data_IF_538339084685
#
_entry.id   IF_538339084685
#
_cell.length_a   1.000
_cell.length_b   1.000
_cell.length_c   1.000
_cell.angle_alpha   90.00
_cell.angle_beta   90.00
_cell.angle_gamma   90.00
#
_symmetry.space_group_name_H-M   'P 1'
#
loop_
_entity.id
_entity.type
_entity.pdbx_description
1 polymer ?
#
# COMPACT_ATOMS: atom_id res chain seq x y z
N UNK A 1 0.27 34.15 -11.58
CA UNK A 1 -0.33 34.55 -10.04
C UNK A 1 -2.44 34.62 -10.58
N UNK A 2 -2.34 34.00 -11.65
CA UNK A 2 -3.81 34.20 -12.39
C UNK A 2 -4.60 33.30 -12.53
N UNK A 3 -4.26 31.85 -12.27
CA UNK A 3 -5.19 30.72 -12.43
C UNK A 3 -6.12 30.10 -11.09
N UNK A 4 -5.34 30.35 -9.73
CA UNK A 4 -5.92 29.91 -8.35
C UNK A 4 -6.67 30.79 -8.32
N UNK A 5 -7.85 31.83 -8.32
CA UNK A 5 -8.87 32.19 -8.38
C UNK A 5 -10.04 31.70 -9.06
N UNK A 6 -10.12 30.10 -9.39
CA UNK A 6 -11.31 29.82 -10.27
C UNK A 6 -11.80 28.84 -9.28
N UNK A 7 -11.67 28.09 -8.08
CA UNK A 7 -12.17 26.94 -7.55
C UNK A 7 -12.49 27.49 -6.01
N UNK A 8 -12.49 28.68 -5.64
CA UNK A 8 -13.20 29.46 -4.40
C UNK A 8 -14.22 29.56 -4.03
N UNK A 9 -15.19 29.62 -5.96
CA UNK A 9 -16.45 30.38 -5.23
C UNK A 9 -17.71 28.92 -5.62
N UNK A 10 -17.05 27.56 -6.06
CA UNK A 10 -18.16 26.72 -5.45
C UNK A 10 -18.74 26.36 -4.14
N UNK A 11 -18.13 26.70 -2.89
CA UNK A 11 -18.37 26.76 -1.59
C UNK A 11 -19.35 27.87 -0.56
N UNK A 12 -19.50 28.70 -1.12
CA UNK A 12 -20.47 29.05 -0.94
C UNK A 12 -21.89 30.09 -1.34
N UNK A 13 -22.85 29.55 -1.33
CA UNK A 13 -23.93 30.03 -1.76
C UNK A 13 -25.50 28.78 -2.10
N UNK A 14 -25.88 28.38 -0.61
CA UNK A 14 -27.64 28.17 -0.70
C UNK A 14 -27.62 28.05 0.46
N UNK A 15 -28.39 28.67 1.61
CA UNK A 15 -28.90 28.29 2.30
C UNK A 15 -30.70 29.56 2.21
N UNK A 16 -31.17 28.68 1.44
CA UNK A 16 -32.95 29.66 1.61
C UNK A 16 -33.65 28.79 0.49
N UNK A 17 -35.05 28.26 1.35
CA UNK A 17 -36.27 27.43 0.88
C UNK A 17 -35.93 26.42 1.04
N UNK A 18 -36.98 26.03 1.92
CA UNK A 18 -36.99 24.38 2.04
C UNK A 18 -37.62 23.45 1.15
N UNK A 19 -36.75 22.92 -0.09
CA UNK A 19 -36.43 21.82 -0.87
C UNK A 19 -36.20 20.67 -0.54
N UNK A 20 -36.25 19.58 -0.39
CA UNK A 20 -35.80 18.28 0.08
C UNK A 20 -34.91 18.23 -1.27
N UNK A 21 -33.66 18.88 -1.37
CA UNK A 21 -32.87 18.35 -2.89
C UNK A 21 -32.47 16.78 -2.28
N UNK A 22 -33.16 15.85 -3.01
CA UNK A 22 -32.13 14.62 -3.06
C UNK A 22 -30.77 14.61 -2.67
N UNK A 23 -29.98 14.25 -1.64
CA UNK A 23 -28.51 13.80 -1.34
C UNK A 23 -27.72 13.38 -2.45
N UNK A 24 -27.92 13.43 -3.90
CA UNK A 24 -27.13 12.67 -4.51
C UNK A 24 -25.97 14.16 -4.70
N UNK A 25 -24.82 14.24 -3.09
CA UNK A 25 -23.61 14.97 -3.89
C UNK A 25 -23.73 14.17 -5.27
N UNK A 26 -22.76 15.05 -6.03
CA UNK A 26 -22.53 14.60 -7.45
C UNK A 26 -21.19 14.07 -6.97
N UNK A 27 -21.13 13.30 -6.85
CA UNK A 27 -19.45 12.45 -6.59
C UNK A 27 -18.48 13.66 -8.15
N UNK A 28 -17.86 14.33 -6.89
CA UNK A 28 -17.09 15.17 -7.65
C UNK A 28 -15.98 14.09 -8.41
N UNK A 29 -16.11 14.22 -9.48
CA UNK A 29 -14.83 13.01 -10.21
C UNK A 29 -13.64 13.50 -10.12
N UNK A 30 -12.55 13.33 -9.59
CA UNK A 30 -11.43 13.88 -10.03
C UNK A 30 -10.84 13.65 -11.28
N UNK A 31 -10.28 14.71 -11.93
CA UNK A 31 -9.78 14.35 -13.60
C UNK A 31 -8.51 13.35 -13.13
N UNK A 32 -8.15 12.34 -14.38
CA UNK A 32 -7.09 11.62 -14.15
C UNK A 32 -6.28 12.50 -14.46
N UNK A 33 -5.44 11.80 -13.35
CA UNK A 33 -3.65 13.18 -12.69
C UNK A 33 -2.62 12.28 -12.71
N UNK A 34 -1.51 13.20 -13.02
CA UNK A 34 -0.33 12.40 -12.60
C UNK A 34 0.58 13.03 -11.15
N UNK A 35 1.02 12.20 -10.38
CA UNK A 35 1.67 12.35 -9.46
C UNK A 35 3.32 12.30 -9.52
N UNK A 36 3.98 13.44 -9.04
CA UNK A 36 5.24 12.99 -9.15
C UNK A 36 5.90 12.36 -7.00
N UNK A 37 6.33 10.95 -7.71
CA UNK A 37 6.57 10.10 -6.67
C UNK A 37 7.72 10.13 -6.58
N UNK A 38 8.70 11.24 -7.01
CA UNK A 38 10.32 10.54 -7.26
C UNK A 38 11.05 10.14 -8.55
N UNK A 39 11.59 9.70 -9.08
CA UNK A 39 12.04 8.90 -10.29
C UNK A 39 10.70 8.09 -10.68
N UNK A 40 9.75 8.27 -10.17
CA UNK A 40 8.47 7.36 -11.21
C UNK A 40 7.17 8.80 -10.75
N UNK A 41 6.54 8.31 -11.60
CA UNK A 41 5.06 8.61 -11.44
C UNK A 41 3.53 7.88 -11.28
N UNK A 42 3.34 8.40 -10.28
CA UNK A 42 1.75 7.64 -10.16
C UNK A 42 1.09 8.36 -11.20
N UNK A 43 0.08 7.49 -11.73
CA UNK A 43 -0.97 8.20 -12.53
C UNK A 43 -2.62 7.31 -12.47
N UNK A 44 -3.30 8.64 -11.82
CA UNK A 44 -4.41 7.51 -11.96
C UNK A 44 -5.32 8.36 -12.82
N UNK A 45 -6.16 6.78 -13.14
CA UNK A 45 -7.48 7.04 -13.95
C UNK A 45 -8.47 6.71 -12.94
N UNK A 46 -9.26 8.12 -12.78
CA UNK A 46 -10.43 8.01 -12.69
C UNK A 46 -11.69 7.31 -13.40
N UNK A 47 -11.26 7.12 -14.47
CA UNK A 47 -12.68 5.99 -15.41
C UNK A 47 -12.19 4.49 -14.79
N UNK A 48 -11.15 3.72 -14.77
CA UNK A 48 -10.89 2.59 -14.68
C UNK A 48 -10.61 2.42 -13.25
N UNK A 49 -10.40 3.92 -12.11
CA UNK A 49 -10.01 3.51 -10.90
C UNK A 49 -8.92 2.97 -10.70
N UNK A 50 -8.04 3.12 -11.32
CA UNK A 50 -6.62 2.76 -11.04
C UNK A 50 -5.28 3.59 -11.04
N UNK A 51 -4.68 3.00 -10.22
CA UNK A 51 -3.68 4.09 -9.55
C UNK A 51 -2.40 3.15 -10.39
N UNK A 52 -1.93 3.76 -11.46
CA UNK A 52 -0.79 3.02 -12.02
C UNK A 52 0.90 3.56 -11.69
N UNK A 53 1.32 3.08 -11.87
CA UNK A 53 3.07 3.65 -10.60
C UNK A 53 3.81 2.97 -11.93
N UNK A 54 4.61 3.78 -12.86
CA UNK A 54 5.14 3.60 -13.81
C UNK A 54 6.58 4.60 -13.53
N UNK A 55 7.90 4.09 -14.14
CA UNK A 55 9.22 4.77 -13.96
C UNK A 55 8.83 6.15 -15.03
N UNK A 56 9.41 6.94 -14.92
CA UNK A 56 10.10 8.29 -16.07
C UNK A 56 10.54 7.99 -17.26
N UNK A 57 11.36 7.23 -16.63
CA UNK A 57 12.70 6.81 -17.47
C UNK A 57 13.48 5.70 -17.72
N UNK A 58 14.06 5.32 -18.70
CA UNK A 58 14.75 3.83 -18.74
C UNK A 58 15.00 3.37 -18.02
N UNK A 59 14.93 3.06 -16.90
CA UNK A 59 15.72 1.85 -15.64
C UNK A 59 14.86 1.90 -14.42
N UNK A 60 15.45 1.70 -13.29
CA UNK A 60 14.69 1.36 -11.97
C UNK A 60 14.21 3.21 -11.56
N UNK A 61 13.29 3.28 -11.57
CA UNK A 61 12.81 4.12 -10.84
C UNK A 61 12.40 4.03 -9.09
N UNK A 62 12.49 5.08 -8.36
CA UNK A 62 12.58 4.85 -6.83
C UNK A 62 11.14 6.04 -6.64
N UNK A 63 10.13 5.03 -5.41
CA UNK A 63 9.73 5.77 -4.81
C UNK A 63 10.02 6.72 -3.48
N UNK A 64 9.65 8.41 -4.00
CA UNK A 64 9.75 8.87 -2.76
C UNK A 64 8.85 9.20 -1.78
N UNK A 65 8.86 8.76 -0.30
CA UNK A 65 8.42 7.98 0.53
C UNK A 65 6.93 9.26 0.89
N UNK A 66 7.87 10.11 0.57
CA UNK A 66 7.32 12.07 1.66
C UNK A 66 5.90 11.89 0.41
N UNK A 67 6.61 12.01 -0.74
CA UNK A 67 5.29 12.21 -2.10
C UNK A 67 4.76 11.07 -2.49
N UNK A 68 5.46 10.08 -1.91
CA UNK A 68 3.68 8.87 -1.85
C UNK A 68 2.99 9.11 -0.99
N UNK A 69 3.46 9.71 0.43
CA UNK A 69 2.11 10.11 1.25
C UNK A 69 1.46 10.89 0.81
N UNK A 70 2.11 12.11 0.75
CA UNK A 70 1.50 13.52 0.06
C UNK A 70 0.16 12.79 -1.31
N UNK A 71 0.83 11.80 -1.88
CA UNK A 71 -0.50 11.54 -3.31
C UNK A 71 -1.69 11.27 -1.96
N UNK A 72 -1.21 10.05 -1.25
CA UNK A 72 -2.18 9.03 -1.04
C UNK A 72 -3.26 9.69 0.34
N UNK A 73 -2.77 11.10 0.61
CA UNK A 73 -3.36 12.38 1.42
C UNK A 73 -4.30 12.81 0.28
N UNK A 74 -3.56 13.21 -0.73
CA UNK A 74 -4.36 13.95 -1.79
C UNK A 74 -5.75 13.28 -2.56
N UNK A 75 -5.28 11.80 -2.86
CA UNK A 75 -6.13 10.80 -2.73
C UNK A 75 -7.37 10.44 -1.87
N UNK A 76 -6.92 10.97 -0.24
CA UNK A 76 -7.62 10.89 0.12
C UNK A 76 -8.34 9.87 0.85
N UNK A 77 -9.27 9.69 1.40
CA UNK A 77 -10.18 8.44 1.98
C UNK A 77 -10.74 7.86 0.59
N UNK A 78 -10.07 7.66 -0.77
CA UNK A 78 -10.53 7.01 -1.20
C UNK A 78 -9.70 6.34 -1.87
N UNK A 79 -9.00 5.61 -0.85
CA UNK A 79 -8.18 4.44 -1.13
C UNK A 79 -9.49 2.97 -0.97
N UNK A 80 -10.47 3.30 -0.44
CA UNK A 80 -11.33 2.51 -0.62
C UNK A 80 -12.41 2.44 -2.36
N UNK A 81 -11.87 3.80 -2.72
CA UNK A 81 -12.39 3.69 -4.59
C UNK A 81 -11.43 3.61 -5.52
N UNK A 82 -10.32 3.28 -5.05
CA UNK A 82 -9.24 2.81 -6.04
C UNK A 82 -9.30 1.16 -6.29
N UNK A 83 -10.04 0.83 -7.63
CA UNK A 83 -10.09 -0.54 -7.80
C UNK A 83 -9.23 -1.41 -7.97
N UNK A 84 -7.76 -0.94 -8.25
CA UNK A 84 -6.76 -1.59 -8.41
C UNK A 84 -5.21 -0.49 -8.06
N UNK A 85 -4.23 -0.81 -7.89
CA UNK A 85 -3.06 -0.29 -7.81
C UNK A 85 -2.07 -1.38 -9.01
N UNK A 86 -1.65 -0.86 -9.79
CA UNK A 86 -0.43 -1.90 -10.50
C UNK A 86 0.88 -0.86 -10.73
N UNK A 87 1.95 -1.51 -10.76
CA UNK A 87 2.98 -1.32 -10.90
C UNK A 87 3.67 -1.75 -12.29
N UNK A 88 3.56 -0.73 -13.22
CA UNK A 88 4.07 -1.32 -14.46
C UNK A 88 5.36 -1.92 -14.83
N UNK A 89 6.11 -1.58 -14.09
CA UNK A 89 7.79 -1.78 -14.18
C UNK A 89 8.51 -2.20 -12.74
N UNK A 90 9.28 -2.37 -12.65
CA UNK A 90 10.34 -3.05 -11.25
C UNK A 90 10.73 -1.26 -11.25
N UNK A 91 10.10 -1.28 -9.52
CA UNK A 91 10.73 0.47 -8.92
C UNK A 91 11.55 0.15 -7.68
N UNK A 92 12.31 0.66 -6.90
CA UNK A 92 12.18 0.29 -5.74
C UNK A 92 11.83 1.12 -5.05
N UNK A 93 11.88 -0.02 -3.77
CA UNK A 93 10.68 1.25 -2.56
C UNK A 93 12.19 1.81 -1.83
N UNK A 94 11.30 2.70 -1.19
CA UNK A 94 12.19 3.34 -0.31
C UNK A 94 12.73 2.41 1.15
N UNK A 95 13.65 2.90 1.42
CA UNK A 95 14.65 1.90 2.12
C UNK A 95 13.51 1.90 3.66
N UNK A 96 13.82 2.49 3.84
CA UNK A 96 11.92 2.59 4.94
C UNK A 96 10.42 2.50 4.17
N UNK A 97 10.31 1.26 3.92
CA UNK A 97 8.60 0.83 3.67
C UNK A 97 7.42 0.90 4.61
N UNK A 98 7.58 1.43 5.71
CA UNK A 98 6.93 1.54 6.72
C UNK A 98 5.58 1.95 6.39
N UNK A 99 4.50 1.21 6.45
CA UNK A 99 2.85 1.90 6.06
C UNK A 99 2.89 2.00 4.68
N UNK A 100 3.38 1.64 3.72
CA UNK A 100 3.74 2.02 2.55
C UNK A 100 2.38 2.04 1.78
N UNK A 101 1.48 0.93 1.61
CA UNK A 101 0.61 0.28 1.42
C UNK A 101 -0.89 0.15 2.44
N UNK A 102 -0.39 0.60 3.58
CA UNK A 102 -1.25 0.67 4.70
C UNK A 102 -2.34 1.20 4.21
N UNK A 103 -3.51 0.37 4.52
CA UNK A 103 -5.26 0.78 4.31
C UNK A 103 -6.13 0.45 2.96
N UNK A 104 -4.97 -0.01 2.05
CA UNK A 104 -5.13 -0.16 0.31
C UNK A 104 -5.84 -1.15 0.48
N UNK A 105 -7.50 -1.07 0.34
CA UNK A 105 -8.44 -2.05 0.20
C UNK A 105 -8.72 -2.85 -1.24
N UNK A 106 -7.76 -2.10 -2.33
CA UNK A 106 -7.75 -2.56 -3.38
C UNK A 106 -6.68 -4.11 -3.87
N UNK A 107 -6.69 -4.65 -4.57
CA UNK A 107 -5.49 -5.19 -4.74
C UNK A 107 -4.56 -4.71 -5.15
N UNK A 108 -2.83 -4.38 -4.99
CA UNK A 108 -2.02 -4.21 -5.89
C UNK A 108 -1.24 -5.58 -6.56
N UNK A 109 -0.80 -5.06 -7.51
CA UNK A 109 -0.13 -5.66 -8.91
C UNK A 109 1.55 -5.51 -9.26
N UNK A 110 2.42 -6.54 -8.31
CA UNK A 110 3.77 -6.30 -9.20
C UNK A 110 4.33 -6.50 -9.94
N UNK A 111 5.05 -6.32 -10.97
CA UNK A 111 6.04 -7.03 -11.51
C UNK A 111 6.92 -7.99 -11.04
N UNK A 112 6.70 -9.67 -11.42
CA UNK A 112 7.26 -10.87 -11.17
C UNK A 112 9.01 -10.51 -10.32
N UNK A 113 9.61 -9.45 -10.15
CA UNK A 113 10.75 -9.55 -9.52
C UNK A 113 11.02 -8.22 -9.31
N UNK A 114 10.24 -7.62 -8.28
CA UNK A 114 10.16 -5.96 -7.48
C UNK A 114 11.24 -6.00 -6.94
N UNK A 115 11.87 -4.28 -6.77
CA UNK A 115 13.06 -4.55 -6.40
C UNK A 115 13.00 -4.01 -4.86
N UNK A 116 13.50 -5.07 -3.69
CA UNK A 116 13.37 -4.99 -2.45
C UNK A 116 14.81 -5.02 -1.55
N UNK A 117 15.63 -4.85 -2.20
CA UNK A 117 17.22 -5.33 -1.60
C UNK A 117 17.30 -3.91 -0.91
N UNK A 118 17.32 -2.74 -0.54
CA UNK A 118 17.47 -1.85 -0.06
C UNK A 118 16.62 -1.35 1.09
N UNK A 119 15.69 -2.25 1.26
CA UNK A 119 14.30 -2.00 2.35
C UNK A 119 15.23 -2.70 3.36
N UNK A 120 14.75 -2.03 4.55
CA UNK A 120 15.27 -2.21 5.76
C UNK A 120 13.88 -2.22 6.74
N UNK A 121 12.89 -1.41 6.63
CA UNK A 121 11.87 -1.20 7.57
C UNK A 121 10.90 -1.54 6.76
N UNK A 122 9.86 -2.19 6.98
CA UNK A 122 8.54 -3.01 6.33
C UNK A 122 7.55 -3.36 7.66
N UNK A 123 7.58 -2.25 8.64
CA UNK A 123 6.75 -2.49 9.35
C UNK A 123 5.16 -1.58 8.97
N UNK A 124 3.93 -2.31 9.15
CA UNK A 124 2.49 -2.15 8.68
C UNK A 124 2.81 -1.92 7.34
N UNK A 125 3.53 -2.33 6.54
CA UNK A 125 3.74 -2.06 4.78
C UNK A 125 2.32 -2.24 4.46
N UNK A 126 1.32 -3.57 4.56
CA UNK A 126 0.27 -3.95 4.08
C UNK A 126 -0.80 -4.10 5.06
N UNK A 127 -0.42 -3.20 6.38
CA UNK A 127 -1.49 -3.82 7.49
C UNK A 127 -3.05 -2.95 6.51
N UNK A 128 -4.01 -3.76 6.99
CA UNK A 128 -5.41 -3.23 6.69
C UNK A 128 -5.66 -3.27 5.05
N UNK A 129 -4.91 -3.58 4.54
CA UNK A 129 -4.90 -4.28 2.76
C UNK A 129 -5.15 -5.81 3.00
N UNK A 130 -6.89 -5.40 2.51
CA UNK A 130 -7.43 -6.36 2.74
C UNK A 130 -8.01 -7.49 1.97
N UNK A 131 -7.59 -6.96 0.32
CA UNK A 131 -7.60 -7.70 -0.71
C UNK A 131 -6.25 -7.99 -1.23
N UNK A 132 -4.84 -7.75 -0.06
CA UNK A 132 -3.85 -8.02 -0.66
C UNK A 132 -3.28 -9.52 -0.59
N UNK A 133 -2.81 -10.30 -2.25
CA UNK A 133 -2.58 -11.24 -1.87
C UNK A 133 -1.69 -11.07 -3.30
N UNK A 134 -0.63 -10.23 -3.61
CA UNK A 134 0.42 -10.44 -5.00
C UNK A 134 1.48 -11.46 -4.21
N UNK A 135 2.03 -12.09 -5.35
CA UNK A 135 3.04 -12.62 -5.11
C UNK A 135 4.40 -12.00 -4.60
N UNK A 136 5.04 -12.41 -3.66
CA UNK A 136 5.51 -11.77 -3.02
C UNK A 136 6.95 -12.48 -2.53
N UNK A 137 7.02 -13.44 -3.13
CA UNK A 137 7.78 -14.89 -2.77
C UNK A 137 9.54 -14.10 -3.13
N UNK A 138 9.20 -13.96 -4.02
CA UNK A 138 11.17 -13.49 -4.52
C UNK A 138 11.36 -11.68 -4.82
N UNK A 139 11.09 -11.48 -3.28
CA UNK A 139 11.28 -10.22 -2.83
C UNK A 139 12.29 -10.59 -1.46
N UNK A 140 13.41 -10.14 -1.98
CA UNK A 140 14.75 -9.82 -0.82
C UNK A 140 14.44 -9.18 0.25
N UNK A 141 14.49 -10.38 1.12
CA UNK A 141 14.05 -9.47 2.54
C UNK A 141 15.64 -9.79 3.73
N UNK A 142 16.86 -9.70 2.98
CA UNK A 142 17.64 -10.09 3.67
C UNK A 142 18.17 -8.75 4.24
N UNK A 143 18.11 -7.86 3.83
CA UNK A 143 18.40 -6.69 4.67
C UNK A 143 17.44 -6.05 5.66
N UNK A 144 15.73 -6.64 5.85
CA UNK A 144 14.95 -6.16 6.76
C UNK A 144 15.15 -6.65 7.91
N UNK A 145 15.25 -5.57 8.81
CA UNK A 145 15.32 -6.09 9.88
C UNK A 145 13.71 -5.83 11.03
N UNK A 146 13.13 -5.15 10.54
CA UNK A 146 11.21 -5.29 11.44
C UNK A 146 10.20 -5.64 10.14
N UNK A 147 9.54 -6.48 10.38
CA UNK A 147 8.36 -6.71 9.60
C UNK A 147 7.01 -6.60 10.23
N UNK A 148 6.81 -5.87 11.86
CA UNK A 148 5.92 -5.97 12.74
C UNK A 148 4.63 -5.44 11.81
N UNK A 149 3.65 -5.48 12.16
CA UNK A 149 2.31 -5.79 11.70
C UNK A 149 2.20 -5.84 9.91
N UNK A 150 3.22 -6.04 9.24
CA UNK A 150 3.27 -6.07 8.11
C UNK A 150 2.20 -6.59 7.07
N UNK A 151 1.41 -7.79 7.65
CA UNK A 151 0.19 -8.08 7.34
C UNK A 151 -1.01 -8.06 7.79
N UNK A 152 -1.11 -7.47 9.10
CA UNK A 152 -1.96 -7.23 10.19
C UNK A 152 -3.40 -6.46 9.04
N UNK A 153 -4.41 -7.46 9.67
CA UNK A 153 -5.62 -7.25 8.94
C UNK A 153 -5.67 -7.60 7.14
N UNK A 154 -3.93 -7.90 6.68
CA UNK A 154 -4.23 -8.54 5.26
C UNK A 154 -5.05 -9.96 5.10
N UNK A 155 -6.91 -9.76 4.90
CA UNK A 155 -7.54 -10.56 5.48
C UNK A 155 -7.32 -11.59 4.12
N UNK A 156 -7.18 -11.09 3.04
CA UNK A 156 -7.13 -12.55 1.86
C UNK A 156 -5.78 -12.73 1.95
N UNK A 157 -4.53 -12.18 2.48
CA UNK A 157 -2.90 -12.74 2.06
C UNK A 157 -3.05 -14.63 2.84
N UNK A 158 -2.40 -15.35 0.97
CA UNK A 158 -1.89 -16.24 1.57
C UNK A 158 -1.17 -16.66 0.63
N UNK A 159 0.17 -15.63 0.09
CA UNK A 159 1.08 -16.21 -0.44
C UNK A 159 2.27 -16.84 0.55
N UNK A 160 2.91 -17.64 -0.39
CA UNK A 160 3.75 -18.65 0.30
C UNK A 160 5.31 -17.75 0.05
N UNK A 161 5.61 -17.27 1.49
CA UNK A 161 6.83 -16.57 1.83
C UNK A 161 8.12 -17.59 2.32
N UNK A 162 7.87 -18.57 2.82
CA UNK A 162 8.71 -19.35 3.17
C UNK A 162 10.15 -19.49 2.59
N UNK A 163 10.48 -19.09 1.65
CA UNK A 163 12.01 -18.73 0.90
C UNK A 163 12.37 -17.13 1.57
N UNK A 164 11.83 -16.69 2.48
CA UNK A 164 12.06 -15.10 2.57
C UNK A 164 13.40 -15.31 3.80
N UNK A 165 14.79 -14.42 3.65
CA UNK A 165 15.21 -14.86 4.32
C UNK A 165 15.23 -13.26 5.27
N UNK A 166 14.70 -14.00 6.87
CA UNK A 166 14.26 -13.52 8.07
C UNK A 166 15.62 -12.84 9.14
N UNK A 167 16.96 -13.83 8.47
CA UNK A 167 17.81 -13.66 9.36
C UNK A 167 18.30 -12.63 10.31
N UNK A 168 18.04 -11.40 9.74
CA UNK A 168 18.27 -9.94 10.18
C UNK A 168 16.87 -9.74 11.36
N UNK A 169 16.32 -10.12 11.05
CA UNK A 169 14.29 -9.68 11.29
C UNK A 169 14.54 -9.69 12.86
N UNK A 170 14.55 -8.63 13.49
CA UNK A 170 14.30 -9.20 15.13
C UNK A 170 12.94 -8.45 15.33
N UNK A 171 11.55 -7.92 14.87
CA UNK A 171 10.78 -7.70 15.37
C UNK A 171 9.49 -8.41 14.14
N UNK A 172 8.93 -9.19 14.73
CA UNK A 172 7.66 -9.94 14.09
C UNK A 172 6.15 -9.59 15.04
N UNK A 173 6.34 -8.79 16.06
CA UNK A 173 5.15 -8.58 16.80
C UNK A 173 3.97 -8.14 15.73
N UNK A 174 2.24 -8.92 15.54
CA UNK A 174 1.28 -8.58 15.16
C UNK A 174 1.60 -9.01 13.56
N UNK A 175 2.75 -9.07 13.49
CA UNK A 175 2.68 -9.38 11.55
C UNK A 175 1.48 -10.45 10.76
N UNK A 176 1.03 -11.51 11.38
CA UNK A 176 -0.30 -11.89 10.53
C UNK A 176 -1.50 -11.96 11.46
N UNK A 177 -1.96 -10.61 12.68
CA UNK A 177 -2.68 -10.15 13.22
C UNK A 177 -4.15 -10.18 12.56
N UNK A 178 -5.12 -11.02 12.28
CA UNK A 178 -6.63 -11.23 11.84
C UNK A 178 -5.93 -11.28 10.24
N UNK A 179 -5.10 -11.38 9.68
CA UNK A 179 -4.66 -12.29 8.65
C UNK A 179 -5.24 -13.93 8.34
N UNK A 180 -6.52 -13.55 8.00
CA UNK A 180 -7.98 -15.07 8.42
C UNK A 180 -7.13 -15.89 7.35
N UNK A 181 -7.16 -15.60 5.73
CA UNK A 181 -6.37 -16.43 4.87
C UNK A 181 -5.24 -17.01 4.89
N UNK A 182 -4.33 -16.62 5.75
CA UNK A 182 -3.12 -17.04 5.76
C UNK A 182 -2.62 -18.45 6.56
N UNK A 183 -2.04 -19.36 5.91
CA UNK A 183 -1.89 -20.58 5.51
C UNK A 183 -0.60 -21.33 5.62
N UNK A 184 0.38 -20.98 5.62
CA UNK A 184 1.35 -20.80 4.51
C UNK A 184 2.52 -21.04 5.38
N UNK A 185 3.10 -22.53 5.06
CA UNK A 185 4.74 -22.59 5.85
C UNK A 185 5.72 -22.03 6.13
N UNK A 186 6.21 -21.58 7.38
CA UNK A 186 7.17 -20.65 7.90
C UNK A 186 8.38 -21.29 8.61
N UNK A 187 8.46 -22.89 7.90
CA UNK A 187 9.38 -23.91 8.81
C UNK A 187 11.08 -23.18 8.56
N UNK A 188 11.12 -22.66 7.23
CA UNK A 188 12.53 -22.13 6.94
C UNK A 188 13.41 -20.85 7.42
N UNK A 189 12.28 -19.92 8.16
CA UNK A 189 12.74 -18.38 8.44
C UNK A 189 13.51 -18.77 9.90
N UNK A 190 14.05 -18.46 9.73
CA UNK A 190 15.74 -18.28 10.78
C UNK A 190 15.06 -16.73 11.67
N UNK A 191 14.56 -17.37 12.66
CA UNK A 191 14.58 -16.34 14.01
C UNK A 191 15.24 -16.32 15.63
N UNK A 192 16.37 -16.64 14.72
CA UNK A 192 17.71 -16.32 16.35
C UNK A 192 17.77 -15.03 16.63
N UNK A 193 17.42 -14.18 15.96
CA UNK A 193 17.29 -12.66 16.16
C UNK A 193 16.68 -12.19 16.46
N UNK A 194 14.96 -12.73 16.51
CA UNK A 194 13.56 -12.29 17.08
C UNK A 194 13.72 -12.11 18.08
N UNK A 195 13.67 -10.78 18.97
CA UNK A 195 13.24 -10.58 20.39
C UNK A 195 11.83 -10.15 20.61
N UNK A 196 10.86 -10.18 19.74
CA UNK A 196 9.59 -10.30 20.06
C UNK A 196 8.61 -10.90 18.79
N UNK A 197 7.75 -11.63 18.95
CA UNK A 197 6.73 -12.10 18.66
C UNK A 197 5.14 -12.18 19.10
N UNK A 198 4.97 -10.37 19.45
CA UNK A 198 3.63 -10.69 20.35
C UNK A 198 2.41 -10.35 19.25
N UNK A 199 1.93 -11.16 19.67
CA UNK A 199 0.29 -11.52 19.03
C UNK A 199 0.19 -11.44 17.35
N UNK A 200 1.78 -12.48 16.96
CA UNK A 200 2.17 -12.36 15.37
C UNK A 200 1.57 -13.17 14.89
N UNK A 201 0.07 -13.91 15.57
CA UNK A 201 -0.88 -14.73 14.72
C UNK A 201 -2.08 -14.49 15.65
N UNK A 202 -2.51 -13.82 16.47
CA UNK A 202 -3.47 -13.39 17.09
C UNK A 202 -4.78 -13.61 15.73
N UNK A 203 -5.67 -14.06 15.74
CA UNK A 203 -7.17 -14.50 14.91
C UNK A 203 -6.56 -14.62 13.93
N UNK A 204 -5.48 -14.94 13.35
CA UNK A 204 -4.80 -15.91 11.78
C UNK A 204 -5.54 -17.34 12.03
N UNK A 205 -7.31 -17.65 11.51
CA UNK A 205 -8.49 -18.50 11.46
C UNK A 205 -7.38 -19.85 10.81
N UNK A 206 -6.96 -19.84 9.77
CA UNK A 206 -6.40 -20.76 9.32
C UNK A 206 -4.94 -21.50 9.96
N UNK A 207 -4.23 -20.47 10.14
CA UNK A 207 -2.94 -20.64 10.73
C UNK A 207 -2.86 -22.05 11.59
N UNK A 208 -1.88 -23.26 10.91
CA UNK A 208 -2.48 -24.52 11.89
C UNK A 208 -0.64 -24.70 12.00
#
# INVERSE_FOLDING_TARGET
MKKMKKYLFALFGVFLFGVMVPSTFAQVSLPNETFDLGTVDGVWNQTAQTLTIQARWTGTGQIDKDKWNTMVSRLGLRTNEIAKVEFKEKVLFPDNANGLFQGFKSPILFPSNQYTSNVWLTDNMFRDAEKFNADISNWDMSNVISIAGMFAWASSFNQDISTWKTGKVTNMSFLFTHATSFDQPLNNWDTKNVFSMHQMFLWAKKFN
#
